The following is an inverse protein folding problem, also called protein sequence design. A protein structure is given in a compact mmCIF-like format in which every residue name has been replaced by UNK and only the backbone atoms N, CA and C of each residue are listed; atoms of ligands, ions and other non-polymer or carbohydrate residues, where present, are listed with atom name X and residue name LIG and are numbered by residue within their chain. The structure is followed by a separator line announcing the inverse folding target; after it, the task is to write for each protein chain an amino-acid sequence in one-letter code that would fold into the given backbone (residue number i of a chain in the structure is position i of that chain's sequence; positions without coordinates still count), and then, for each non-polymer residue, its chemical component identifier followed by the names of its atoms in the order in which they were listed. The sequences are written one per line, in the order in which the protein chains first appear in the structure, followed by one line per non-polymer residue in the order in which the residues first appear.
data_IF_010513040917
#
_entry.id   IF_010513040917
#
_cell.length_a   1.000
_cell.length_b   1.000
_cell.length_c   1.000
_cell.angle_alpha   90.00
_cell.angle_beta   90.00
_cell.angle_gamma   90.00
#
_symmetry.space_group_name_H-M   'P 1'
#
loop_
_entity.id
_entity.type
_entity.pdbx_description
1 polymer ?
#
# COMPACT_ATOMS: atom_id res chain seq x y z
N UNK A 1 5.07 8.37 8.20
CA UNK A 1 4.25 7.03 9.02
C UNK A 1 6.21 6.13 9.78
N UNK A 2 6.01 6.00 10.70
CA UNK A 2 7.10 5.10 10.99
C UNK A 2 6.91 4.04 11.05
N UNK A 3 8.26 3.21 11.14
CA UNK A 3 8.66 1.61 10.59
C UNK A 3 7.63 1.24 12.14
N UNK A 4 7.20 -0.20 12.34
CA UNK A 4 6.61 -0.44 12.99
C UNK A 4 5.05 -0.05 13.24
N UNK A 5 4.71 0.90 12.77
CA UNK A 5 3.21 1.77 12.88
C UNK A 5 2.33 0.83 11.74
N UNK A 6 0.99 0.60 12.25
CA UNK A 6 0.33 0.50 11.51
C UNK A 6 -1.08 1.24 11.30
N UNK A 7 -1.71 1.12 10.07
CA UNK A 7 -2.88 2.19 9.31
C UNK A 7 -4.02 1.11 8.77
N UNK A 8 -4.75 1.22 9.23
CA UNK A 8 -6.39 -0.03 9.28
C UNK A 8 -7.37 0.89 8.86
N UNK A 9 -8.43 0.83 7.35
CA UNK A 9 -9.21 1.27 6.90
C UNK A 9 -10.09 0.19 6.15
N UNK A 10 -11.56 0.48 6.13
CA UNK A 10 -12.44 -0.10 5.25
C UNK A 10 -12.55 0.45 3.42
N UNK A 11 -11.77 1.91 3.81
CA UNK A 11 -11.49 2.75 2.31
C UNK A 11 -10.22 2.61 2.07
N UNK A 12 -9.64 3.20 1.26
CA UNK A 12 -8.86 3.80 0.77
C UNK A 12 -7.61 4.40 1.81
N UNK A 13 -6.60 4.87 2.20
CA UNK A 13 -5.57 5.06 2.53
C UNK A 13 -4.54 6.13 1.98
N UNK A 14 -4.33 6.96 2.19
CA UNK A 14 -3.40 8.31 2.02
C UNK A 14 -2.89 8.63 2.76
N UNK A 15 -1.14 8.44 2.41
CA UNK A 15 -0.22 8.50 3.28
C UNK A 15 0.90 9.90 2.71
N UNK A 16 0.19 11.11 2.95
CA UNK A 16 1.53 12.42 2.33
C UNK A 16 2.86 12.42 2.84
N UNK A 17 3.62 11.48 2.73
CA UNK A 17 4.73 11.25 3.45
C UNK A 17 5.56 9.68 2.97
N UNK A 18 6.77 9.39 3.71
CA UNK A 18 6.84 7.88 3.96
C UNK A 18 6.01 6.77 4.36
N UNK A 19 5.86 5.88 3.59
CA UNK A 19 5.06 4.66 4.17
C UNK A 19 6.36 3.95 4.76
N UNK A 20 6.32 3.89 6.16
CA UNK A 20 7.33 2.68 6.62
C UNK A 20 6.74 1.66 7.51
N UNK A 21 5.78 1.68 7.67
CA UNK A 21 5.47 0.23 8.43
C UNK A 21 3.90 -0.31 7.37
N UNK A 22 2.71 -0.64 8.40
CA UNK A 22 2.19 -1.40 7.47
C UNK A 22 0.84 -0.77 7.08
N UNK A 23 0.07 -0.32 6.20
CA UNK A 23 -0.77 -0.29 5.58
C UNK A 23 -2.09 -1.08 4.84
N UNK A 24 -3.15 -1.33 6.02
CA UNK A 24 -4.08 -2.60 5.60
C UNK A 24 -5.67 -1.93 4.99
N UNK A 25 -5.49 -1.61 3.52
CA UNK A 25 -7.45 -1.30 2.87
C UNK A 25 -7.78 -1.99 2.72
N UNK A 26 -9.86 -1.36 2.56
CA UNK A 26 -10.48 -2.33 2.07
C UNK A 26 -10.63 -3.46 2.88
N UNK A 27 -10.50 -3.23 4.57
CA UNK A 27 -10.77 -3.98 5.19
C UNK A 27 -12.66 -4.22 5.20
N UNK A 28 -13.23 -5.30 4.82
CA UNK A 28 -14.78 -5.70 5.07
C UNK A 28 -15.04 -5.65 3.47
N UNK A 29 -13.51 -6.41 2.24
CA UNK A 29 -14.76 -6.62 0.94
C UNK A 29 -14.48 -5.21 -0.18
N UNK A 30 -13.64 -4.73 0.09
CA UNK A 30 -13.81 -3.66 -0.62
C UNK A 30 -12.14 -3.41 -1.22
N UNK A 31 -12.25 -4.45 -2.36
CA UNK A 31 -11.31 -4.48 -4.01
C UNK A 31 -10.87 -3.19 -4.32
N UNK A 32 -11.56 -2.18 -4.35
CA UNK A 32 -11.30 -1.01 -5.08
C UNK A 32 -10.71 -0.45 -4.30
N UNK A 33 -10.72 -0.77 -3.19
CA UNK A 33 -9.62 0.28 -2.48
C UNK A 33 -8.34 0.80 -2.87
N UNK A 34 -7.74 2.15 -2.66
CA UNK A 34 -6.09 1.78 -2.54
C UNK A 34 -5.67 2.47 -1.40
N UNK A 35 -4.30 2.60 -2.04
CA UNK A 35 -3.38 2.95 -0.87
C UNK A 35 -2.20 4.10 -1.68
N UNK A 36 -2.12 5.44 -1.41
CA UNK A 36 -1.50 6.21 -2.07
C UNK A 36 -0.27 6.53 -0.98
N UNK A 37 0.62 6.93 -1.21
CA UNK A 37 2.21 7.14 -0.48
C UNK A 37 3.18 8.29 -1.73
N UNK A 38 3.26 9.45 -1.02
CA UNK A 38 4.68 9.63 -1.90
C UNK A 38 6.16 9.24 -1.39
N UNK A 39 6.59 8.23 -0.24
CA UNK A 39 7.43 7.20 -1.04
C UNK A 39 7.11 6.07 0.01
N UNK A 40 7.54 4.79 -1.36
CA UNK A 40 6.92 3.34 -0.65
C UNK A 40 8.10 3.13 -0.10
N UNK A 41 8.16 2.58 0.80
CA UNK A 41 8.87 2.04 1.93
C UNK A 41 8.09 0.90 3.12
N UNK A 42 7.07 0.55 2.56
CA UNK A 42 6.49 0.11 3.20
C UNK A 42 7.05 -1.39 3.46
N UNK A 43 6.68 -1.87 4.97
CA UNK A 43 6.87 -3.18 5.96
C UNK A 43 5.98 -3.75 5.06
N UNK A 44 4.96 -3.73 4.96
CA UNK A 44 3.49 -4.63 4.14
C UNK A 44 2.86 -3.76 3.57
N UNK A 45 1.48 -3.77 2.36
CA UNK A 45 0.66 -3.57 1.98
C UNK A 45 -0.02 -4.58 1.46
N UNK A 46 -1.83 -4.18 2.22
CA UNK A 46 -2.56 -4.99 2.12
C UNK A 46 -4.20 -4.26 0.95
N UNK A 47 -4.69 -4.66 0.57
CA UNK A 47 -5.85 -4.61 -0.23
C UNK A 47 -6.96 -6.16 0.16
N UNK A 48 -8.33 -5.45 0.49
CA UNK A 48 -9.14 -6.49 0.48
C UNK A 48 -8.75 -8.26 0.79
N UNK A 49 -7.62 -8.09 2.07
CA UNK A 49 -6.83 -9.40 2.61
C UNK A 49 -5.79 -9.54 1.63
N UNK A 50 -5.69 -9.18 -0.07
CA UNK A 50 -4.46 -9.56 -0.80
C UNK A 50 -3.37 -8.92 0.05
N UNK A 51 -1.79 -8.99 0.13
CA UNK A 51 -0.93 -8.31 1.11
C UNK A 51 0.53 -9.11 0.36
N UNK A 52 1.46 -7.59 0.12
CA UNK A 52 2.82 -8.02 -0.45
C UNK A 52 3.74 -7.05 0.84
N UNK A 53 4.48 -8.12 0.95
CA UNK A 53 5.80 -7.69 1.92
C UNK A 53 7.01 -7.05 1.42
N UNK A 54 7.24 -6.23 1.64
CA UNK A 54 8.70 -5.57 1.47
C UNK A 54 9.35 -5.98 0.78
N UNK A 55 10.00 -7.39 0.34
CA UNK A 55 10.55 -8.26 -0.24
C UNK A 55 9.71 -8.53 -1.34
N UNK A 56 8.36 -8.32 -1.58
CA UNK A 56 7.31 -8.74 -2.76
C UNK A 56 7.16 -7.20 -3.63
N UNK A 57 7.98 -6.05 -2.85
CA UNK A 57 7.31 -5.24 -3.77
C UNK A 57 8.50 -4.73 -4.98
N UNK A 58 8.41 -4.74 -5.89
CA UNK A 58 9.39 -3.90 -7.07
C UNK A 58 10.00 -2.79 -6.67
N UNK A 59 11.67 -3.38 -6.60
CA UNK A 59 12.62 -2.10 -6.58
C UNK A 59 12.31 -1.00 -7.28
N UNK A 60 11.61 -1.12 -8.58
CA UNK A 60 11.25 0.07 -9.05
C UNK A 60 10.62 1.67 -8.57
N UNK A 61 9.69 0.88 -7.64
CA UNK A 61 8.76 1.78 -6.88
C UNK A 61 9.08 2.14 -5.26
N UNK A 62 10.74 1.51 -5.05
CA UNK A 62 10.68 2.07 -3.81
C UNK A 62 11.10 3.19 -3.55
N UNK A 63 11.15 3.83 -2.37
CA UNK A 63 11.23 5.21 -2.10
C UNK A 63 10.81 6.18 -3.08
N UNK A 64 9.61 5.78 -3.84
CA UNK A 64 9.51 6.81 -4.69
C UNK A 64 7.53 7.04 -4.51
N UNK A 65 6.55 8.24 -4.64
CA UNK A 65 5.58 7.89 -5.08
C UNK A 65 4.67 7.06 -5.51
N UNK A 66 3.95 6.15 -4.85
CA UNK A 66 3.30 5.21 -5.83
C UNK A 66 2.05 5.26 -5.43
N UNK A 67 0.91 4.52 -6.11
CA UNK A 67 -0.37 4.10 -5.33
C UNK A 67 -0.26 2.52 -5.58
N UNK A 68 -0.96 2.12 -4.60
CA UNK A 68 -1.09 -0.05 -4.57
C UNK A 68 -2.54 0.00 -5.20
N UNK A 69 -2.87 -0.82 -5.71
CA UNK A 69 -4.14 -1.48 -6.35
C UNK A 69 -4.30 -2.37 -6.15
N UNK A 70 -5.73 -3.42 -6.14
CA UNK A 70 -6.10 -4.88 -6.13
C UNK A 70 -6.54 -5.41 -7.76
N UNK A 71 -5.96 -5.77 -8.87
CA UNK A 71 -6.36 -6.10 -10.17
C UNK A 71 -6.34 -7.74 -10.07
N UNK A 72 -7.49 -8.47 -9.21
CA UNK A 72 -7.88 -9.67 -8.79
C UNK A 72 -7.54 -10.14 -7.73
N UNK A 73 -6.66 -10.66 -7.77
CA UNK A 73 -5.86 -11.23 -6.85
C UNK A 73 -4.68 -10.61 -6.46
N UNK A 74 -4.16 -10.10 -7.15
CA UNK A 74 -2.40 -9.41 -7.48
C UNK A 74 -2.59 -8.13 -7.49
N UNK A 75 -1.55 -7.79 -6.34
CA UNK A 75 -1.24 -6.54 -5.88
C UNK A 75 -0.59 -5.86 -7.15
N UNK A 76 -0.58 -4.32 -7.50
CA UNK A 76 -0.50 -4.07 -8.77
C UNK A 76 0.10 -2.56 -8.02
N UNK A 77 1.30 -2.17 -8.27
CA UNK A 77 2.36 -0.54 -8.02
C UNK A 77 2.38 0.19 -9.09
N UNK A 78 1.98 1.32 -9.37
CA UNK A 78 1.62 2.10 -9.95
C UNK A 78 2.53 3.41 -9.59
N UNK A 79 3.33 4.06 -10.42
CA UNK A 79 3.46 5.60 -10.00
C UNK A 79 2.63 6.46 -9.99
N UNK A 80 2.60 7.56 -8.90
CA UNK A 80 1.96 8.51 -9.03
C UNK A 80 2.12 9.72 -9.60
N UNK A 81 1.89 10.38 -10.63
CA UNK A 81 1.94 11.64 -11.27
C UNK A 81 1.76 12.72 -10.61
#
# INVERSE_FOLDING_TARGET
MASGAEVSAGGSIHIYGPLRGRAIAGIGGNADARIFTRALEAELVAIDGFYATAEEMDAEHTSKPAQVALSGETLTFLPLA
#
